data_IF_172623865047
#
_entry.id   IF_172623865047
#
_cell.length_a   1.000
_cell.length_b   1.000
_cell.length_c   1.000
_cell.angle_alpha   90.00
_cell.angle_beta   90.00
_cell.angle_gamma   90.00
#
_symmetry.space_group_name_H-M   'P 1'
#
loop_
_entity.id
_entity.type
_entity.pdbx_description
1 polymer ?
#
# COMPACT_ATOMS: atom_id res chain seq x y z
N UNK A 1 -23.49 18.74 -24.97
CA UNK A 1 -23.70 17.30 -25.09
C UNK A 1 -25.14 17.23 -26.26
N UNK A 2 -24.81 16.12 -27.56
CA UNK A 2 -26.26 16.19 -27.85
C UNK A 2 -27.02 15.10 -27.62
N UNK A 3 -28.74 14.95 -27.89
CA UNK A 3 -29.25 14.13 -27.79
C UNK A 3 -29.37 12.66 -29.04
N UNK A 4 -28.57 13.16 -30.13
CA UNK A 4 -28.47 12.18 -30.97
C UNK A 4 -26.86 11.09 -30.70
N UNK A 5 -26.27 11.82 -29.97
CA UNK A 5 -25.19 11.19 -29.32
C UNK A 5 -25.61 10.32 -28.24
N UNK A 6 -26.36 10.93 -27.13
CA UNK A 6 -26.89 10.45 -26.06
C UNK A 6 -28.27 8.79 -26.34
N UNK A 7 -28.44 8.79 -27.66
CA UNK A 7 -28.99 7.44 -28.04
C UNK A 7 -28.42 6.44 -28.69
N UNK A 8 -27.19 7.08 -29.28
CA UNK A 8 -26.17 6.41 -30.53
C UNK A 8 -24.96 5.34 -28.96
N UNK A 9 -24.94 6.24 -28.33
CA UNK A 9 -24.34 6.06 -26.66
C UNK A 9 -24.76 4.95 -25.90
N UNK A 10 -26.13 4.95 -25.58
CA UNK A 10 -27.38 3.73 -25.42
C UNK A 10 -27.34 2.83 -25.92
N UNK A 11 -27.11 2.61 -26.92
CA UNK A 11 -27.29 1.81 -28.21
C UNK A 11 -26.49 1.21 -28.33
N UNK A 12 -25.28 1.88 -28.23
CA UNK A 12 -23.42 1.05 -28.04
C UNK A 12 -23.38 0.56 -26.95
N UNK A 13 -23.76 0.77 -25.40
CA UNK A 13 -23.76 0.56 -24.65
C UNK A 13 -24.80 -0.78 -23.82
N UNK A 14 -25.57 -0.93 -24.76
CA UNK A 14 -26.53 -1.60 -24.57
C UNK A 14 -27.68 -1.41 -23.30
N UNK A 15 -27.62 0.41 -23.53
CA UNK A 15 -29.37 0.90 -22.53
C UNK A 15 -29.92 0.43 -23.12
N UNK A 16 -31.57 1.37 -22.54
CA UNK A 16 -32.41 1.67 -22.91
C UNK A 16 -32.45 2.99 -24.12
N UNK A 17 -33.39 2.70 -25.28
CA UNK A 17 -33.05 3.76 -25.90
C UNK A 17 -34.09 5.10 -25.10
N UNK A 18 -35.18 4.52 -24.07
CA UNK A 18 -35.93 5.35 -23.39
C UNK A 18 -35.13 5.79 -22.46
N UNK A 19 -34.89 6.95 -22.32
CA UNK A 19 -34.12 7.59 -21.10
C UNK A 19 -34.55 7.29 -20.06
N UNK A 20 -35.69 7.56 -19.55
CA UNK A 20 -36.08 7.76 -18.34
C UNK A 20 -36.16 6.03 -17.69
N UNK A 21 -35.86 5.44 -18.55
CA UNK A 21 -35.46 3.01 -18.00
C UNK A 21 -33.95 2.96 -17.40
N UNK A 22 -33.17 4.26 -18.08
CA UNK A 22 -31.74 3.80 -17.79
C UNK A 22 -31.41 4.33 -16.25
N UNK A 23 -31.05 3.51 -15.24
CA UNK A 23 -30.57 4.12 -14.06
C UNK A 23 -29.14 4.09 -14.20
N UNK A 24 -28.71 3.86 -14.92
CA UNK A 24 -26.56 4.09 -14.92
C UNK A 24 -26.68 5.13 -16.53
N UNK A 25 -25.70 5.74 -16.29
CA UNK A 25 -25.14 6.59 -17.58
C UNK A 25 -23.58 6.31 -17.46
N UNK A 26 -23.01 6.27 -18.77
CA UNK A 26 -21.27 6.50 -18.55
C UNK A 26 -20.78 7.24 -19.63
N UNK A 27 -20.48 8.42 -19.20
CA UNK A 27 -20.00 9.92 -20.19
C UNK A 27 -18.99 10.31 -19.97
N UNK A 28 -18.05 9.33 -19.16
CA UNK A 28 -16.45 8.96 -19.07
C UNK A 28 -15.87 9.33 -20.77
N UNK A 29 -14.62 10.18 -20.26
CA UNK A 29 -13.74 10.17 -21.69
C UNK A 29 -14.37 10.88 -23.20
N UNK A 30 -15.40 11.79 -22.77
CA UNK A 30 -16.45 12.03 -24.40
C UNK A 30 -15.70 13.31 -24.63
N UNK A 31 -15.23 14.16 -23.57
CA UNK A 31 -14.74 15.79 -23.86
C UNK A 31 -15.91 16.77 -23.71
N UNK A 32 -16.51 16.42 -23.01
CA UNK A 32 -17.55 17.41 -23.15
C UNK A 32 -17.36 18.48 -22.15
N UNK A 33 -18.35 19.52 -22.28
CA UNK A 33 -17.57 20.80 -21.08
C UNK A 33 -18.82 20.99 -20.69
N UNK A 34 -20.00 21.03 -21.21
CA UNK A 34 -21.21 21.27 -20.49
C UNK A 34 -21.99 19.92 -20.09
N UNK A 35 -23.03 19.82 -19.07
CA UNK A 35 -23.43 19.12 -18.98
C UNK A 35 -25.15 19.61 -19.17
N UNK A 36 -25.80 19.17 -20.94
CA UNK A 36 -26.90 19.04 -21.11
C UNK A 36 -27.73 17.90 -21.58
N UNK A 37 -29.04 17.91 -22.09
CA UNK A 37 -30.23 16.85 -22.49
C UNK A 37 -30.17 15.57 -21.63
N UNK A 38 -29.67 16.10 -20.29
CA UNK A 38 -30.34 15.04 -19.58
C UNK A 38 -31.97 15.39 -19.21
N UNK A 39 -32.52 16.09 -19.04
CA UNK A 39 -33.37 16.37 -18.87
C UNK A 39 -34.52 15.20 -18.90
N UNK A 40 -34.46 14.29 -19.67
CA UNK A 40 -35.63 13.47 -19.94
C UNK A 40 -34.74 11.80 -19.26
N UNK A 41 -33.53 11.97 -18.46
CA UNK A 41 -33.14 10.88 -17.89
C UNK A 41 -33.64 11.36 -16.67
N UNK A 42 -34.68 10.95 -16.42
CA UNK A 42 -35.26 10.63 -14.71
C UNK A 42 -35.40 9.64 -13.94
N UNK A 43 -35.42 8.66 -14.74
CA UNK A 43 -34.71 7.46 -13.61
C UNK A 43 -33.48 6.94 -13.66
N UNK A 44 -32.33 8.10 -13.54
CA UNK A 44 -31.07 8.07 -12.92
C UNK A 44 -30.51 7.87 -11.67
N UNK A 45 -30.18 6.41 -11.33
CA UNK A 45 -29.24 6.51 -9.87
C UNK A 45 -28.01 6.86 -9.86
N UNK A 46 -27.20 6.39 -10.99
CA UNK A 46 -25.68 6.71 -11.15
C UNK A 46 -25.13 7.20 -12.29
N UNK A 47 -24.57 8.29 -12.67
CA UNK A 47 -24.06 9.13 -13.54
C UNK A 47 -22.82 9.54 -12.88
N UNK A 48 -21.95 8.81 -14.57
CA UNK A 48 -20.49 8.84 -14.60
C UNK A 48 -20.05 9.97 -15.83
N UNK A 49 -19.55 10.86 -15.32
CA UNK A 49 -19.18 12.06 -16.21
C UNK A 49 -17.46 12.34 -15.51
N UNK A 50 -16.88 11.41 -16.39
CA UNK A 50 -15.13 11.97 -16.07
C UNK A 50 -15.03 13.02 -17.64
N UNK A 51 -14.48 14.05 -17.57
CA UNK A 51 -14.29 14.56 -18.79
C UNK A 51 -13.13 15.96 -18.71
N UNK A 52 -12.33 15.70 -19.36
CA UNK A 52 -11.05 17.13 -19.45
C UNK A 52 -12.36 18.16 -19.51
N UNK A 53 -12.50 19.18 -18.85
CA UNK A 53 -13.12 20.40 -19.30
C UNK A 53 -14.65 20.70 -19.00
N UNK A 54 -14.92 20.26 -17.72
CA UNK A 54 -16.04 20.37 -17.51
C UNK A 54 -15.33 21.52 -16.18
N UNK A 55 -16.25 22.79 -16.33
CA UNK A 55 -15.87 23.69 -15.37
C UNK A 55 -16.81 24.34 -14.25
N UNK A 56 -18.31 23.56 -14.52
CA UNK A 56 -19.16 23.85 -13.56
C UNK A 56 -20.42 22.81 -13.86
N UNK A 57 -21.17 22.63 -12.39
CA UNK A 57 -22.00 21.58 -12.66
C UNK A 57 -23.42 22.13 -12.49
N UNK A 58 -24.20 21.97 -13.90
CA UNK A 58 -25.33 22.22 -13.73
C UNK A 58 -26.44 21.64 -14.41
N UNK A 59 -27.50 21.74 -14.78
CA UNK A 59 -28.48 21.03 -15.45
C UNK A 59 -28.42 19.46 -15.22
N UNK A 60 -28.92 19.53 -13.32
CA UNK A 60 -29.27 18.34 -13.06
C UNK A 60 -30.99 18.20 -12.29
N UNK A 61 -31.43 18.96 -12.63
CA UNK A 61 -32.76 19.26 -11.46
C UNK A 61 -33.21 18.37 -11.85
N UNK A 62 -33.12 17.63 -13.34
CA UNK A 62 -34.52 16.62 -13.68
C UNK A 62 -33.99 15.25 -12.39
N UNK A 63 -32.77 15.02 -12.21
CA UNK A 63 -32.44 14.33 -12.07
C UNK A 63 -32.61 13.71 -10.30
N UNK A 64 -33.75 13.89 -9.74
CA UNK A 64 -34.28 14.22 -8.26
C UNK A 64 -33.51 12.38 -7.95
N UNK A 65 -33.80 11.16 -8.29
CA UNK A 65 -33.28 9.96 -8.26
C UNK A 65 -32.07 9.77 -8.22
N UNK A 66 -31.34 10.72 -8.23
CA UNK A 66 -29.88 10.34 -8.15
C UNK A 66 -29.03 10.30 -7.14
N UNK A 67 -28.32 8.63 -6.87
CA UNK A 67 -27.71 8.64 -5.63
C UNK A 67 -26.03 8.23 -5.43
N UNK A 68 -25.79 8.35 -6.98
CA UNK A 68 -24.33 8.52 -7.36
C UNK A 68 -23.75 9.65 -8.37
N UNK A 69 -22.81 10.00 -8.08
CA UNK A 69 -22.72 10.97 -8.88
C UNK A 69 -20.96 11.31 -9.28
N UNK A 70 -20.46 10.96 -10.02
CA UNK A 70 -18.80 11.31 -9.91
C UNK A 70 -18.38 12.18 -11.37
N UNK A 71 -18.10 12.99 -10.81
CA UNK A 71 -17.32 14.14 -11.48
C UNK A 71 -15.67 14.68 -11.57
N UNK A 72 -15.07 13.51 -11.24
CA UNK A 72 -13.55 13.43 -11.23
C UNK A 72 -12.71 13.70 -12.61
N UNK A 73 -11.60 14.47 -12.13
CA UNK A 73 -10.69 14.65 -13.35
C UNK A 73 -11.19 16.15 -13.66
N UNK A 74 -11.63 17.20 -13.88
CA UNK A 74 -12.34 18.16 -13.98
C UNK A 74 -11.54 19.72 -14.16
N UNK A 75 -12.25 20.43 -14.27
CA UNK A 75 -12.26 22.05 -14.05
C UNK A 75 -13.20 22.53 -13.24
N UNK A 76 -13.69 21.90 -12.23
CA UNK A 76 -14.61 21.95 -11.31
C UNK A 76 -14.01 22.95 -10.11
N UNK A 77 -14.36 24.85 -10.17
CA UNK A 77 -13.87 25.43 -8.84
C UNK A 77 -14.77 25.27 -7.91
N UNK A 78 -16.06 25.28 -8.00
CA UNK A 78 -17.05 25.46 -6.74
C UNK A 78 -18.37 24.10 -6.92
N UNK A 79 -18.57 23.76 -5.45
CA UNK A 79 -19.82 23.07 -5.40
C UNK A 79 -20.67 23.69 -5.77
N UNK A 80 -21.89 23.91 -6.77
CA UNK A 80 -23.03 24.56 -6.89
C UNK A 80 -23.73 23.61 -7.29
N UNK A 81 -25.01 23.82 -7.63
CA UNK A 81 -26.56 23.41 -8.53
C UNK A 81 -26.74 22.07 -7.79
N UNK A 82 -26.24 21.20 -6.49
CA UNK A 82 -26.51 20.30 -6.07
C UNK A 82 -27.84 20.55 -4.97
N UNK A 83 -28.67 20.90 -4.80
CA UNK A 83 -29.88 21.82 -3.89
C UNK A 83 -30.97 20.24 -4.28
N UNK A 84 -31.08 19.95 -5.82
CA UNK A 84 -32.11 18.99 -6.12
C UNK A 84 -32.02 17.53 -6.30
N UNK A 85 -30.64 17.42 -5.58
CA UNK A 85 -30.09 15.97 -5.42
C UNK A 85 -30.63 15.09 -4.05
N UNK A 86 -31.85 15.22 -3.47
CA UNK A 86 -32.16 14.70 -2.02
C UNK A 86 -31.49 13.67 -1.73
N UNK A 87 -31.50 12.72 -3.05
CA UNK A 87 -31.64 11.52 -2.68
C UNK A 87 -29.61 10.74 -2.89
N UNK A 88 -28.81 11.56 -3.03
CA UNK A 88 -27.49 11.51 -3.37
C UNK A 88 -26.65 10.80 -2.31
N UNK A 89 -26.32 10.00 -2.24
CA UNK A 89 -25.41 8.55 -1.14
C UNK A 89 -23.88 9.18 -1.32
N UNK A 90 -23.56 9.16 -2.68
CA UNK A 90 -22.08 9.18 -3.33
C UNK A 90 -22.09 10.08 -4.00
N UNK A 91 -21.29 11.34 -3.50
CA UNK A 91 -20.16 12.34 -4.25
C UNK A 91 -18.89 11.96 -4.67
N UNK A 92 -18.60 12.14 -5.86
CA UNK A 92 -17.05 12.11 -6.12
C UNK A 92 -16.64 13.24 -7.21
N UNK A 93 -16.06 13.98 -6.71
CA UNK A 93 -15.47 15.62 -7.20
C UNK A 93 -13.68 15.74 -7.21
N UNK A 94 -13.15 14.31 -7.25
CA UNK A 94 -11.58 14.23 -7.07
C UNK A 94 -10.94 14.31 -8.11
N UNK A 95 -9.54 15.42 -8.02
CA UNK A 95 -8.75 15.59 -9.26
C UNK A 95 -9.99 17.10 -9.82
N UNK A 96 -10.15 17.76 -9.07
CA UNK A 96 -10.47 19.18 -9.17
C UNK A 96 -10.05 20.29 -8.64
N UNK A 97 -10.68 21.38 -9.07
CA UNK A 97 -10.23 22.88 -8.88
C UNK A 97 -10.92 23.55 -7.38
N UNK A 98 -11.06 22.50 -6.42
CA UNK A 98 -12.05 23.58 -5.82
C UNK A 98 -11.45 23.95 -4.32
N UNK A 99 -11.65 24.72 -3.84
CA UNK A 99 -11.11 25.66 -2.63
C UNK A 99 -11.77 25.54 -1.56
N UNK A 100 -13.10 25.68 -1.47
CA UNK A 100 -14.42 25.38 -0.41
C UNK A 100 -14.97 24.65 -0.42
N UNK A 101 -15.54 23.77 0.86
CA UNK A 101 -16.72 22.68 0.80
C UNK A 101 -18.23 24.00 0.89
N UNK A 102 -18.75 24.01 -0.10
CA UNK A 102 -19.85 25.05 0.20
C UNK A 102 -21.10 24.06 -0.07
N UNK A 103 -22.38 24.17 0.24
CA UNK A 103 -23.94 23.72 -0.35
C UNK A 103 -23.66 22.28 -0.43
N UNK A 104 -23.03 21.65 0.80
CA UNK A 104 -23.27 20.26 0.96
C UNK A 104 -24.45 19.77 1.83
N UNK A 105 -24.48 20.54 2.49
CA UNK A 105 -25.20 20.41 3.83
C UNK A 105 -26.47 20.58 3.19
N UNK A 106 -26.93 21.06 2.35
CA UNK A 106 -28.45 20.56 1.25
C UNK A 106 -28.57 19.21 1.50
N UNK A 107 -27.90 18.30 1.48
CA UNK A 107 -27.73 16.85 0.71
C UNK A 107 -28.31 15.83 2.20
N UNK A 108 -29.32 16.10 2.82
CA UNK A 108 -29.15 14.94 4.40
C UNK A 108 -28.85 13.60 4.20
N UNK A 109 -28.50 12.71 2.82
CA UNK A 109 -28.57 10.96 2.59
C UNK A 109 -27.34 10.90 2.01
N UNK A 110 -26.22 12.24 1.97
CA UNK A 110 -24.53 11.42 1.44
C UNK A 110 -23.97 10.98 2.60
N UNK A 111 -23.35 10.12 2.36
CA UNK A 111 -22.55 9.09 3.01
C UNK A 111 -21.51 9.36 2.55
N UNK A 112 -20.80 9.21 1.79
CA UNK A 112 -19.47 9.36 0.96
C UNK A 112 -18.96 10.62 0.07
N UNK A 113 -18.32 11.11 0.54
CA UNK A 113 -18.09 12.41 -0.36
C UNK A 113 -16.06 12.33 -0.30
N UNK A 114 -15.87 12.34 -1.80
CA UNK A 114 -14.66 11.73 -2.01
C UNK A 114 -14.03 12.94 -2.85
N UNK A 115 -13.22 14.14 -2.43
CA UNK A 115 -12.86 15.67 -2.89
C UNK A 115 -10.95 15.36 -2.89
N UNK A 116 -10.79 13.96 -2.66
CA UNK A 116 -9.13 13.67 -3.13
C UNK A 116 -8.46 15.20 -4.43
N UNK A 117 -7.07 15.43 -4.17
CA UNK A 117 -6.69 16.13 -5.10
C UNK A 117 -7.64 17.61 -5.27
N UNK A 118 -7.66 18.18 -4.50
CA UNK A 118 -8.60 19.21 -4.85
C UNK A 118 -7.25 20.69 -3.88
N UNK A 119 -7.90 21.47 -4.22
CA UNK A 119 -7.23 23.19 -3.59
C UNK A 119 -7.75 23.58 -1.99
N UNK A 120 -7.99 22.65 -1.20
CA UNK A 120 -8.37 22.92 0.24
C UNK A 120 -7.31 23.42 0.94
N UNK A 121 -7.43 24.42 1.61
CA UNK A 121 -6.12 24.71 2.38
C UNK A 121 -6.12 25.39 4.01
N UNK A 122 -7.73 25.67 3.82
CA UNK A 122 -7.68 26.41 5.60
C UNK A 122 -9.00 25.45 6.03
N UNK A 123 -9.14 25.67 7.50
CA UNK A 123 -10.20 25.30 8.50
C UNK A 123 -11.34 25.59 7.65
N UNK A 124 -11.20 26.98 7.64
CA UNK A 124 -12.80 27.58 6.61
C UNK A 124 -13.35 27.14 5.28
N UNK A 125 -12.65 26.36 4.71
CA UNK A 125 -13.25 25.79 3.87
C UNK A 125 -13.44 24.52 4.16
N UNK A 126 -13.78 23.93 4.50
CA UNK A 126 -14.32 22.57 5.32
C UNK A 126 -15.16 22.96 6.68
N UNK A 127 -15.26 24.04 6.89
CA UNK A 127 -15.95 24.20 7.96
C UNK A 127 -17.57 23.46 8.06
N UNK A 128 -18.26 23.55 6.52
CA UNK A 128 -19.41 23.35 6.18
C UNK A 128 -19.76 21.92 6.77
N UNK A 129 -18.60 21.07 6.36
CA UNK A 129 -18.76 19.83 6.54
C UNK A 129 -19.06 19.44 7.67
N UNK A 130 -18.77 19.85 9.18
CA UNK A 130 -19.29 20.47 10.05
C UNK A 130 -20.98 19.93 10.60
N UNK A 131 -21.69 20.26 9.58
CA UNK A 131 -23.30 20.30 9.44
C UNK A 131 -23.44 19.34 9.18
N UNK A 132 -22.73 18.60 8.64
CA UNK A 132 -23.15 17.66 7.31
C UNK A 132 -22.66 15.85 8.16
N UNK A 133 -24.36 15.64 9.37
CA UNK A 133 -24.23 14.69 10.07
C UNK A 133 -24.37 12.98 9.52
N UNK A 134 -24.61 13.00 8.12
CA UNK A 134 -24.74 11.50 7.67
C UNK A 134 -23.56 10.96 7.21
N UNK A 135 -22.38 12.00 6.90
CA UNK A 135 -20.88 11.61 6.04
C UNK A 135 -20.69 10.35 6.92
N UNK A 136 -20.06 9.58 6.04
CA UNK A 136 -19.75 8.24 6.98
C UNK A 136 -18.14 8.13 6.41
N UNK A 137 -17.97 8.12 5.18
CA UNK A 137 -17.02 7.65 4.18
C UNK A 137 -16.14 9.71 3.79
N UNK A 138 -15.14 10.01 4.26
CA UNK A 138 -14.47 11.30 3.98
C UNK A 138 -12.92 10.85 3.12
N UNK A 139 -13.00 10.84 2.09
CA UNK A 139 -11.86 11.06 1.28
C UNK A 139 -11.18 13.00 1.00
N UNK A 140 -10.34 13.20 1.65
CA UNK A 140 -9.55 14.20 1.46
C UNK A 140 -8.29 14.43 0.89
N UNK A 141 -7.58 13.06 0.60
CA UNK A 141 -6.16 13.08 0.68
C UNK A 141 -5.55 13.99 -0.37
N UNK A 142 -4.26 14.43 -0.13
CA UNK A 142 -3.99 15.20 -1.27
C UNK A 142 -4.16 16.76 -1.53
N UNK A 143 -5.39 17.31 -0.87
CA UNK A 143 -5.04 18.69 -0.57
C UNK A 143 -4.34 19.13 -0.09
N UNK A 144 -4.37 20.84 0.27
CA UNK A 144 -3.27 21.82 1.05
C UNK A 144 -3.92 22.13 2.30
N UNK A 145 -4.43 21.50 2.98
CA UNK A 145 -4.68 21.40 4.52
C UNK A 145 -3.41 21.35 5.25
N UNK A 146 -3.30 22.47 5.91
CA UNK A 146 -2.13 22.70 6.80
C UNK A 146 -2.35 22.90 7.99
N UNK A 147 -3.70 23.33 8.51
CA UNK A 147 -4.11 23.77 10.13
C UNK A 147 -4.37 22.31 10.77
N UNK A 148 -4.17 22.14 11.86
CA UNK A 148 -4.44 21.37 13.41
C UNK A 148 -6.01 21.91 13.49
N UNK A 149 -6.29 22.58 13.81
CA UNK A 149 -7.60 23.33 13.73
C UNK A 149 -8.73 22.21 13.31
N UNK A 150 -8.45 21.88 12.23
CA UNK A 150 -9.42 21.17 11.12
C UNK A 150 -10.41 19.90 12.09
N UNK A 151 -8.93 19.20 12.98
CA UNK A 151 -9.73 18.08 14.05
C UNK A 151 -11.06 18.35 14.59
N UNK A 152 -11.86 19.73 15.33
CA UNK A 152 -12.81 20.11 15.94
C UNK A 152 -14.01 19.78 14.20
N UNK A 153 -13.45 20.08 13.15
CA UNK A 153 -14.52 19.98 12.39
C UNK A 153 -15.28 18.56 12.30
N UNK A 154 -14.46 17.64 12.20
CA UNK A 154 -14.41 16.09 12.03
C UNK A 154 -14.85 15.49 13.16
N UNK A 155 -14.55 16.44 14.30
CA UNK A 155 -15.10 15.42 15.80
C UNK A 155 -16.76 16.02 15.82
N UNK A 156 -17.76 16.97 15.04
CA UNK A 156 -18.82 17.45 15.15
C UNK A 156 -19.46 16.29 13.74
N UNK A 157 -18.57 15.49 13.26
CA UNK A 157 -19.47 14.41 12.61
C UNK A 157 -19.39 13.28 13.25
N UNK A 158 -20.25 12.82 13.66
CA UNK A 158 -20.59 11.91 14.19
C UNK A 158 -20.50 10.39 13.46
N UNK A 159 -21.00 10.17 12.58
CA UNK A 159 -21.13 9.04 11.34
C UNK A 159 -20.02 8.88 10.72
N UNK A 160 -18.60 9.64 10.83
CA UNK A 160 -17.56 9.51 10.14
C UNK A 160 -16.95 8.01 10.95
N UNK A 161 -16.82 7.15 9.60
CA UNK A 161 -16.39 5.94 9.99
C UNK A 161 -14.73 5.80 9.49
N UNK A 162 -14.70 6.12 7.90
CA UNK A 162 -13.51 6.15 7.29
C UNK A 162 -13.28 8.11 7.27
N UNK A 163 -11.89 7.86 7.21
CA UNK A 163 -11.12 9.11 7.04
C UNK A 163 -9.90 9.23 6.11
N UNK A 164 -9.93 10.01 5.20
CA UNK A 164 -8.79 9.81 4.88
C UNK A 164 -7.92 11.37 4.26
N UNK A 165 -6.63 11.51 5.00
CA UNK A 165 -5.82 12.79 4.83
C UNK A 165 -4.51 12.79 4.51
N UNK A 166 -4.12 11.71 3.77
CA UNK A 166 -3.24 11.59 3.18
C UNK A 166 -2.64 12.28 2.24
N UNK A 167 -1.46 12.37 2.32
CA UNK A 167 -0.69 13.84 1.05
C UNK A 167 -0.93 15.49 1.94
N UNK A 168 -2.36 15.72 2.85
CA UNK A 168 -1.81 17.19 3.45
C UNK A 168 -0.99 17.39 4.00
N UNK A 169 -0.31 18.29 4.41
CA UNK A 169 0.67 18.99 5.26
C UNK A 169 0.33 18.87 6.52
N UNK A 170 -1.26 19.21 6.44
CA UNK A 170 -1.39 18.97 8.43
C UNK A 170 -0.95 17.66 9.28
N UNK A 171 -1.23 16.59 8.82
CA UNK A 171 -0.98 15.46 8.87
C UNK A 171 0.71 15.25 9.94
N UNK A 172 1.31 16.09 9.28
CA UNK A 172 3.42 16.29 9.62
C UNK A 172 3.16 17.26 10.86
N UNK A 173 2.02 17.66 10.87
CA UNK A 173 2.31 19.27 11.80
C UNK A 173 1.24 18.51 13.38
N UNK A 174 0.31 17.61 13.05
CA UNK A 174 0.06 17.06 14.20
C UNK A 174 0.83 15.93 14.76
N UNK A 175 1.13 16.52 15.99
CA UNK A 175 1.98 15.21 16.76
C UNK A 175 1.16 13.93 17.36
N UNK A 176 2.16 12.45 16.84
CA UNK A 176 1.05 11.63 17.38
C UNK A 176 0.25 11.29 16.35
N UNK A 177 -0.15 11.66 15.14
CA UNK A 177 -1.50 12.46 14.49
C UNK A 177 -1.97 11.02 14.50
N UNK A 178 -1.79 9.65 14.07
CA UNK A 178 -2.67 8.81 14.32
C UNK A 178 -3.45 8.56 16.08
N UNK A 179 -2.76 8.58 16.58
CA UNK A 179 -2.96 8.23 18.28
C UNK A 179 -3.80 9.50 18.54
N UNK A 180 -3.69 10.60 18.35
CA UNK A 180 -4.40 12.10 18.27
C UNK A 180 -6.22 11.93 17.52
N UNK A 181 -5.43 11.43 16.35
CA UNK A 181 -7.13 11.50 15.07
C UNK A 181 -8.13 10.15 16.22
N UNK A 182 -7.64 9.12 16.67
CA UNK A 182 -8.50 7.56 17.16
C UNK A 182 -8.74 8.16 18.32
N UNK A 183 -8.27 9.00 19.11
CA UNK A 183 -8.34 9.11 20.35
C UNK A 183 -9.77 10.74 20.29
N UNK A 184 -10.21 11.56 19.14
CA UNK A 184 -10.41 12.44 19.04
C UNK A 184 -11.72 11.99 18.07
N UNK A 185 -11.62 11.36 17.39
CA UNK A 185 -12.43 10.44 16.09
C UNK A 185 -13.29 9.02 17.31
N UNK A 186 -13.85 8.75 18.38
CA UNK A 186 -14.21 7.64 18.80
C UNK A 186 -14.87 5.96 17.91
N UNK A 187 -15.49 7.31 16.56
CA UNK A 187 -15.77 5.88 15.83
C UNK A 187 -15.54 6.06 14.66
N UNK A 188 -14.46 6.48 14.45
CA UNK A 188 -13.15 5.95 13.28
C UNK A 188 -13.16 4.73 13.58
N UNK A 189 -13.04 3.64 12.67
CA UNK A 189 -12.49 2.73 12.10
C UNK A 189 -11.43 2.39 10.87
N UNK A 190 -11.35 3.39 9.88
CA UNK A 190 -10.41 3.31 9.19
C UNK A 190 -9.86 5.14 8.66
N UNK A 191 -8.93 5.37 9.08
CA UNK A 191 -7.61 6.32 9.36
C UNK A 191 -6.59 5.99 7.88
N UNK A 192 -6.38 6.75 7.06
CA UNK A 192 -5.94 6.79 5.85
C UNK A 192 -5.93 5.48 5.16
N UNK A 193 -4.51 4.81 5.08
CA UNK A 193 -4.49 3.54 4.45
C UNK A 193 -4.44 2.05 5.23
N UNK A 194 -4.82 2.72 6.76
CA UNK A 194 -5.07 1.73 7.38
C UNK A 194 -6.29 1.59 8.85
N UNK A 195 -6.76 0.18 8.36
CA UNK A 195 -7.62 0.16 9.97
C UNK A 195 -7.57 0.32 11.19
N UNK A 196 -8.41 0.98 11.80
CA UNK A 196 -7.94 1.54 13.33
C UNK A 196 -8.47 -0.31 14.34
N UNK A 197 -7.95 -0.77 14.73
CA UNK A 197 -8.83 -1.93 15.03
C UNK A 197 -8.98 -1.63 17.04
N UNK A 198 -9.89 -2.38 17.60
CA UNK A 198 -10.33 -2.19 18.92
C UNK A 198 -8.73 -1.85 19.87
N UNK A 199 -7.51 -2.90 19.75
CA UNK A 199 -6.12 -2.65 20.12
C UNK A 199 -5.60 -1.62 20.09
N UNK A 200 -5.54 -0.95 18.83
CA UNK A 200 -4.73 0.28 18.39
C UNK A 200 -5.79 1.40 19.47
N UNK A 201 -6.87 1.25 19.60
CA UNK A 201 -8.06 2.29 20.02
C UNK A 201 -7.75 2.58 21.60
N UNK A 202 -7.70 0.70 22.46
CA UNK A 202 -7.33 0.79 23.47
C UNK A 202 -5.93 1.61 23.78
N UNK A 203 -4.68 1.34 23.27
CA UNK A 203 -3.43 1.43 23.52
C UNK A 203 -3.52 3.27 22.99
N UNK A 204 -4.27 3.64 21.86
CA UNK A 204 -4.25 5.26 22.19
C UNK A 204 -4.92 6.01 23.25
N UNK A 205 -6.16 5.59 23.59
CA UNK A 205 -6.86 5.86 25.02
C UNK A 205 -5.78 5.69 26.43
N UNK A 206 -5.49 4.80 26.55
CA UNK A 206 -4.35 4.35 27.64
C UNK A 206 -2.70 5.39 27.60
N UNK A 207 -2.72 5.81 26.29
CA UNK A 207 -1.81 6.54 26.42
C UNK A 207 -1.79 8.21 26.18
N UNK A 208 -3.26 8.58 25.93
CA UNK A 208 -3.65 9.79 26.01
C UNK A 208 -3.99 9.85 27.92
N UNK A 209 -4.25 9.11 28.11
CA UNK A 209 -4.22 9.03 30.01
C UNK A 209 -2.83 9.11 30.65
N UNK A 210 -2.16 7.82 30.36
CA UNK A 210 -0.70 7.52 30.62
C UNK A 210 0.80 7.49 30.47
N UNK A 211 0.43 8.22 29.09
CA UNK A 211 1.45 8.39 28.06
C UNK A 211 1.96 6.92 27.27
N UNK A 212 3.71 6.80 27.32
CA UNK A 212 4.39 5.75 26.37
C UNK A 212 3.77 4.67 27.85
N UNK A 213 3.92 4.77 28.86
CA UNK A 213 3.87 3.84 29.97
C UNK A 213 2.94 3.12 30.10
N UNK A 214 1.20 4.18 29.60
CA UNK A 214 0.06 3.50 29.88
C UNK A 214 0.05 2.64 28.57
N UNK A 215 0.39 3.08 27.17
CA UNK A 215 0.38 2.25 26.16
C UNK A 215 0.88 0.71 25.95
N UNK A 216 1.72 1.06 26.82
CA UNK A 216 3.04 -0.37 27.01
C UNK A 216 2.27 -1.24 27.67
N UNK A 217 1.61 -1.09 28.79
CA UNK A 217 0.87 -1.57 30.16
C UNK A 217 -0.08 -2.61 29.45
N UNK A 218 -1.17 -1.80 28.44
CA UNK A 218 -2.35 -1.98 27.40
C UNK A 218 -2.14 -2.68 26.53
N UNK A 219 -0.95 -2.76 25.91
CA UNK A 219 -0.51 -3.59 24.68
C UNK A 219 0.16 -4.63 25.28
N UNK A 220 0.76 -4.84 26.46
CA UNK A 220 1.11 -6.19 27.35
C UNK A 220 -0.03 -6.76 27.48
N UNK A 221 -1.19 -6.15 27.97
CA UNK A 221 -2.16 -6.73 28.66
C UNK A 221 -3.01 -7.06 27.40
N UNK A 222 -3.36 -6.49 26.63
CA UNK A 222 -3.97 -7.36 25.00
C UNK A 222 -3.46 -8.59 24.74
N UNK A 223 -2.33 -8.32 24.21
CA UNK A 223 -1.21 -9.73 24.37
C UNK A 223 -1.55 -11.10 24.85
N UNK A 224 -1.54 -10.63 26.23
CA UNK A 224 -1.42 -11.91 27.45
C UNK A 224 -3.01 -11.96 26.86
N UNK A 225 -4.01 -11.42 26.61
CA UNK A 225 -5.41 -11.93 26.43
C UNK A 225 -5.62 -12.57 25.19
N UNK A 226 -4.56 -12.41 24.37
CA UNK A 226 -4.57 -13.34 22.97
C UNK A 226 -3.90 -14.68 23.05
N UNK A 227 -2.67 -14.37 24.01
CA UNK A 227 -1.93 -15.48 23.79
C UNK A 227 -2.95 -16.73 24.91
N UNK A 228 -3.98 -16.08 25.97
CA UNK A 228 -4.33 -16.91 26.25
C UNK A 228 -5.57 -17.04 25.74
N UNK A 229 -6.30 -16.55 24.60
CA UNK A 229 -7.29 -17.24 24.01
C UNK A 229 -6.85 -18.31 23.43
N UNK A 230 -5.47 -18.37 22.75
CA UNK A 230 -5.00 -19.01 21.96
C UNK A 230 -4.74 -20.71 22.35
N UNK A 231 -3.39 -20.13 23.49
CA UNK A 231 -3.87 -21.55 24.77
C UNK A 231 -5.00 -21.92 25.04
N UNK A 232 -6.16 -21.72 25.78
CA UNK A 232 -7.55 -21.92 25.26
C UNK A 232 -8.21 -22.88 24.87
N UNK A 233 -7.81 -22.41 23.21
CA UNK A 233 -8.19 -23.39 21.72
C UNK A 233 -6.91 -24.10 21.46
N UNK A 234 -6.04 -24.33 22.15
CA UNK A 234 -5.27 -25.39 21.86
C UNK A 234 -5.54 -26.63 23.03
N UNK A 235 -5.88 -26.34 24.39
CA UNK A 235 -6.29 -27.22 25.64
C UNK A 235 -7.32 -27.93 25.30
N UNK A 236 -8.35 -27.23 24.82
CA UNK A 236 -9.87 -27.26 24.10
C UNK A 236 -9.44 -28.63 22.65
N UNK A 237 -8.67 -28.58 22.18
CA UNK A 237 -8.54 -29.61 20.79
C UNK A 237 -7.40 -31.04 21.36
N UNK A 238 -6.39 -30.73 22.64
CA UNK A 238 -6.49 -31.71 23.23
C UNK A 238 -6.98 -32.14 24.15
N UNK A 239 -8.21 -31.66 24.25
CA UNK A 239 -9.03 -32.24 25.59
C UNK A 239 -9.90 -33.38 24.49
N UNK A 240 -10.22 -33.06 23.16
CA UNK A 240 -10.77 -34.14 22.55
C UNK A 240 -10.32 -35.74 22.03
N UNK A 241 -8.10 -35.20 22.52
CA UNK A 241 -7.89 -37.34 21.79
C UNK A 241 -8.26 -37.63 23.66
N UNK A 242 -9.23 -38.01 23.56
CA UNK A 242 -9.49 -39.43 24.14
C UNK A 242 -8.43 -40.38 24.02
N UNK A 243 -7.51 -40.91 25.43
CA UNK A 243 -6.35 -41.73 25.78
C UNK A 243 -6.84 -43.49 24.76
N UNK A 244 -7.89 -43.45 24.41
CA UNK A 244 -8.27 -44.12 23.76
C UNK A 244 -8.07 -44.55 21.96
N UNK A 245 -8.51 -42.92 21.53
CA UNK A 245 -7.98 -42.59 20.31
C UNK A 245 -6.67 -43.05 20.01
N UNK A 246 -5.55 -42.26 20.66
CA UNK A 246 -3.88 -42.85 20.58
C UNK A 246 -3.80 -43.51 20.87
N UNK A 247 -4.33 -44.61 22.00
CA UNK A 247 -3.67 -46.08 21.76
C UNK A 247 -3.93 -46.76 20.31
N UNK A 248 -5.31 -46.88 19.75
CA UNK A 248 -5.76 -47.31 18.56
C UNK A 248 -4.99 -47.28 17.45
N UNK A 249 -4.21 -45.96 17.24
CA UNK A 249 -3.45 -45.57 16.51
C UNK A 249 -2.42 -46.36 16.70
N UNK A 250 -1.90 -46.43 18.06
CA UNK A 250 -0.59 -46.59 18.25
C UNK A 250 -0.95 -48.32 17.96
N UNK A 251 -1.50 -48.98 18.38
CA UNK A 251 -1.75 -50.26 17.85
C UNK A 251 -1.69 -50.54 16.73
N UNK A 252 -2.42 -49.54 15.54
CA UNK A 252 -2.30 -49.74 14.59
C UNK A 252 -1.09 -49.35 13.70
N UNK A 253 -0.11 -48.73 14.19
CA UNK A 253 1.13 -48.15 13.76
C UNK A 253 1.97 -49.64 13.75
N UNK A 254 1.92 -50.14 15.14
CA UNK A 254 2.83 -51.69 15.67
C UNK A 254 2.26 -53.04 15.00
N UNK A 255 0.78 -52.71 14.96
CA UNK A 255 0.49 -54.06 13.45
C UNK A 255 0.79 -54.12 11.90
N UNK A 256 0.83 -52.55 11.63
CA UNK A 256 1.94 -52.75 10.06
C UNK A 256 2.97 -52.79 9.83
N UNK A 257 4.17 -51.98 11.64
CA UNK A 257 5.54 -52.31 11.25
C UNK A 257 5.44 -54.30 11.56
N UNK A 258 5.30 -54.61 12.61
CA UNK A 258 4.79 -56.15 12.33
C UNK A 258 4.85 -57.37 11.13
N UNK A 259 3.32 -56.76 10.57
CA UNK A 259 3.49 -57.11 8.92
C UNK A 259 4.55 -56.92 7.98
N UNK A 260 5.37 -56.00 7.95
CA UNK A 260 6.26 -55.53 7.37
C UNK A 260 7.32 -56.07 7.53
N UNK A 261 7.96 -56.33 8.70
CA UNK A 261 8.72 -57.29 9.32
C UNK A 261 8.60 -58.82 8.73
N UNK A 262 7.28 -59.27 8.76
CA UNK A 262 6.88 -60.58 8.54
C UNK A 262 7.30 -60.67 6.88
N UNK A 263 6.91 -59.52 5.62
CA UNK A 263 7.54 -59.62 4.84
C UNK A 263 8.85 -59.82 4.25
N UNK A 264 9.34 -58.94 5.02
CA UNK A 264 10.66 -58.97 4.71
C UNK A 264 11.73 -60.44 5.45
N UNK A 265 10.89 -61.12 6.18
CA UNK A 265 11.53 -62.46 6.52
C UNK A 265 10.77 -63.35 5.39
N UNK A 266 9.84 -63.42 4.70
CA UNK A 266 9.31 -63.96 3.61
C UNK A 266 10.42 -63.80 2.53
N UNK A 267 10.58 -62.66 2.09
CA UNK A 267 11.03 -62.16 1.18
C UNK A 267 12.61 -62.87 1.23
N UNK A 268 13.39 -63.17 2.43
CA UNK A 268 14.78 -63.67 2.50
C UNK A 268 14.93 -64.94 2.37
N UNK A 269 13.45 -65.79 2.63
CA UNK A 269 13.61 -67.61 2.26
C UNK A 269 13.12 -67.96 0.84
N UNK A 270 12.71 -66.59 0.29
CA UNK A 270 12.56 -66.56 -1.19
C UNK A 270 13.84 -66.54 -1.96
N UNK A 271 15.21 -65.90 -1.45
CA UNK A 271 16.38 -65.28 -2.34
C UNK A 271 17.42 -66.47 -2.13
N UNK A 272 17.22 -67.43 -1.11
CA UNK A 272 17.93 -68.57 -1.45
C UNK A 272 17.95 -69.37 -2.07
N UNK A 273 16.97 -69.72 -3.30
CA UNK A 273 16.47 -70.59 -3.97
C UNK A 273 17.32 -69.74 -5.30
N UNK A 274 17.61 -68.41 -5.34
CA UNK A 274 18.15 -68.23 -6.83
C UNK A 274 19.62 -68.31 -7.00
N UNK A 275 20.56 -68.32 -6.08
CA UNK A 275 21.69 -67.64 -5.67
C UNK A 275 22.40 -68.92 -6.25
N UNK A 276 22.27 -70.49 -6.34
CA UNK A 276 22.48 -71.97 -6.28
C UNK A 276 23.04 -71.78 -7.79
N UNK A 277 22.93 -70.76 -8.95
CA UNK A 277 22.85 -71.08 -10.13
C UNK A 277 23.42 -70.47 -11.02
N UNK A 278 23.95 -69.14 -10.44
CA UNK A 278 24.54 -68.22 -11.00
C UNK A 278 25.99 -67.82 -10.33
N UNK A 279 26.42 -69.08 -9.34
CA UNK A 279 27.80 -68.81 -8.42
C UNK A 279 29.39 -70.00 -9.81
N UNK A 280 28.36 -71.07 -10.57
CA UNK A 280 29.20 -71.65 -11.62
C UNK A 280 29.75 -70.88 -12.77
N UNK A 281 29.10 -69.46 -12.83
CA UNK A 281 29.44 -68.87 -14.35
C UNK A 281 30.33 -67.56 -14.72
N UNK A 282 30.99 -67.09 -13.24
CA UNK A 282 31.81 -66.37 -12.62
C UNK A 282 33.15 -66.32 -13.07
N UNK A 283 32.91 -67.99 -12.36
CA UNK A 283 34.72 -68.39 -12.01
C UNK A 283 35.48 -68.62 -13.25
N UNK A 284 34.92 -68.68 -14.34
CA UNK A 284 35.30 -69.03 -15.80
C UNK A 284 36.21 -67.35 -15.72
N UNK A 285 35.28 -66.28 -16.00
CA UNK A 285 35.83 -65.19 -16.59
C UNK A 285 37.27 -64.44 -15.95
N UNK A 286 37.25 -64.48 -14.70
CA UNK A 286 38.30 -63.77 -14.04
C UNK A 286 39.56 -64.05 -14.05
N UNK A 287 40.14 -65.36 -14.70
CA UNK A 287 41.42 -65.45 -15.08
C UNK A 287 41.85 -65.40 -16.14
N UNK A 288 41.51 -64.65 -17.24
CA UNK A 288 42.06 -63.57 -18.50
C UNK A 288 42.37 -62.43 -18.85
N UNK A 289 42.03 -61.59 -17.47
CA UNK A 289 41.78 -60.18 -17.54
C UNK A 289 43.16 -59.65 -16.70
N UNK A 290 43.99 -60.45 -16.36
CA UNK A 290 45.32 -59.83 -15.10
C UNK A 290 46.60 -59.90 -16.22
N UNK A 291 46.81 -60.03 -17.55
CA UNK A 291 48.27 -59.77 -17.82
C UNK A 291 48.65 -58.45 -18.52
N UNK A 292 47.80 -57.29 -18.39
CA UNK A 292 48.85 -55.91 -19.12
C UNK A 292 48.26 -54.98 -18.25
N UNK A 293 48.72 -54.55 -17.61
CA UNK A 293 49.06 -52.62 -17.27
C UNK A 293 50.62 -52.69 -17.71
N UNK A 294 51.12 -51.25 -18.44
CA UNK A 294 52.07 -50.79 -18.71
C UNK A 294 51.46 -49.48 -19.65
N UNK A 295 51.90 -48.50 -19.79
CA UNK A 295 52.43 -46.86 -19.16
C UNK A 295 52.21 -46.05 -20.08
N UNK A 296 52.40 -44.80 -18.73
CA UNK A 296 52.88 -43.52 -19.63
C UNK A 296 51.87 -42.48 -20.19
N UNK A 297 51.98 -41.31 -18.84
CA UNK A 297 51.86 -40.22 -19.19
C UNK A 297 51.39 -39.12 -20.34
N UNK A 298 50.46 -38.19 -20.04
CA UNK A 298 50.12 -36.62 -21.02
C UNK A 298 51.13 -35.62 -20.69
N UNK A 299 50.84 -34.70 -21.97
CA UNK A 299 49.66 -33.75 -22.17
C UNK A 299 49.53 -33.30 -23.66
N UNK A 300 48.99 -32.59 -23.84
CA UNK A 300 48.57 -30.96 -24.26
C UNK A 300 48.01 -30.70 -25.91
N UNK A 301 47.21 -29.45 -25.26
CA UNK A 301 46.31 -28.71 -26.39
C UNK A 301 45.88 -28.67 -27.63
N UNK A 302 44.59 -27.90 -27.46
CA UNK A 302 44.44 -26.24 -28.68
C UNK A 302 43.18 -26.74 -29.49
N UNK A 303 42.63 -25.87 -29.52
CA UNK A 303 41.46 -24.81 -30.67
C UNK A 303 41.11 -25.36 -31.95
N UNK A 304 40.11 -24.77 -31.90
CA UNK A 304 39.50 -24.14 -32.68
C UNK A 304 38.14 -24.44 -33.40
N UNK A 305 37.00 -23.43 -33.45
CA UNK A 305 35.67 -23.42 -33.81
C UNK A 305 35.72 -22.52 -35.63
N UNK A 306 34.30 -22.72 -35.94
CA UNK A 306 33.96 -23.48 -37.00
C UNK A 306 33.85 -22.68 -37.95
N UNK A 307 32.80 -22.64 -39.37
CA UNK A 307 31.59 -21.93 -39.47
C UNK A 307 30.55 -22.28 -39.91
N UNK A 308 28.74 -21.35 -39.64
CA UNK A 308 28.07 -21.22 -40.73
C UNK A 308 27.64 -22.06 -42.11
N UNK A 309 26.41 -22.17 -42.09
CA UNK A 309 25.48 -21.54 -43.25
C UNK A 309 23.86 -22.17 -42.89
N UNK A 310 22.97 -20.76 -42.50
CA UNK A 310 21.77 -20.54 -42.83
C UNK A 310 20.63 -21.24 -43.27
N UNK A 311 19.55 -20.66 -42.72
CA UNK A 311 18.52 -20.81 -43.36
C UNK A 311 17.09 -21.81 -43.40
N UNK A 312 16.16 -21.33 -42.78
CA UNK A 312 14.55 -21.38 -43.18
C UNK A 312 13.15 -22.22 -42.87
N UNK A 313 12.90 -21.94 -42.02
CA UNK A 313 11.22 -22.37 -42.25
C UNK A 313 10.41 -23.55 -42.22
N UNK A 314 9.87 -23.94 -41.61
CA UNK A 314 8.13 -24.47 -41.43
C UNK A 314 7.92 -25.02 -40.42
N UNK A 315 6.82 -24.12 -40.02
CA UNK A 315 5.25 -25.10 -39.51
C UNK A 315 5.41 -26.50 -37.98
N UNK A 316 4.63 -25.65 -36.83
CA UNK A 316 3.38 -26.32 -36.11
C UNK A 316 3.88 -28.32 -35.67
N UNK A 317 3.91 -28.18 -34.50
CA UNK A 317 2.53 -29.19 -33.74
C UNK A 317 2.38 -28.95 -32.45
N UNK A 318 1.60 -29.22 -31.80
CA UNK A 318 1.40 -29.53 -30.62
C UNK A 318 0.99 -31.23 -30.27
N UNK A 319 1.75 -31.41 -29.12
CA UNK A 319 1.54 -32.59 -28.21
C UNK A 319 2.64 -32.98 -27.26
N UNK A 320 1.89 -33.57 -25.93
CA UNK A 320 2.91 -34.32 -25.52
C UNK A 320 4.07 -35.55 -25.80
N UNK A 321 4.99 -35.17 -25.04
CA UNK A 321 5.70 -36.25 -24.60
C UNK A 321 6.19 -36.59 -23.21
N UNK A 322 5.91 -37.31 -21.97
CA UNK A 322 6.73 -37.60 -21.14
C UNK A 322 7.75 -38.44 -21.52
N UNK A 323 9.19 -38.23 -21.26
CA UNK A 323 10.09 -39.43 -20.41
C UNK A 323 10.70 -39.12 -19.62
N UNK A 324 11.12 -40.53 -18.52
CA UNK A 324 11.20 -39.88 -17.28
C UNK A 324 13.28 -40.31 -17.67
N UNK A 325 13.46 -39.47 -16.50
CA UNK A 325 14.96 -40.19 -15.70
C UNK A 325 14.91 -39.87 -14.01
N UNK A 326 15.35 -40.86 -14.06
CA UNK A 326 16.53 -41.89 -13.07
C UNK A 326 16.84 -40.82 -11.96
N UNK A 327 16.38 -42.09 -10.50
CA UNK A 327 17.03 -42.22 -9.23
C UNK A 327 18.01 -40.78 -8.70
N UNK A 328 17.36 -40.45 -7.54
CA UNK A 328 17.74 -39.62 -6.31
C UNK A 328 19.11 -40.35 -5.61
N UNK A 329 19.72 -40.33 -5.03
CA UNK A 329 20.55 -40.47 -3.63
C UNK A 329 21.39 -39.45 -3.72
N UNK A 330 21.30 -38.20 -2.97
CA UNK A 330 22.39 -37.48 -2.15
C UNK A 330 21.40 -36.18 -1.83
N UNK A 331 21.09 -35.96 -0.84
CA UNK A 331 20.42 -35.38 -0.14
C UNK A 331 20.87 -35.28 1.37
N UNK A 332 22.29 -34.10 1.10
CA UNK A 332 22.37 -33.34 2.81
C UNK A 332 21.43 -32.72 2.78
N UNK A 333 21.39 -33.62 4.58
CA UNK A 333 20.11 -32.67 5.54
C UNK A 333 20.41 -31.12 5.89
N UNK A 334 20.26 -30.98 4.92
CA UNK A 334 20.12 -29.13 5.75
C UNK A 334 19.21 -29.16 6.96
N UNK A 335 19.17 -29.18 8.41
CA UNK A 335 19.01 -28.72 9.45
C UNK A 335 18.44 -27.44 9.31
N UNK A 336 17.74 -26.89 8.60
CA UNK A 336 16.83 -25.20 9.09
C UNK A 336 16.29 -25.39 10.72
N UNK A 337 17.16 -24.34 11.62
CA UNK A 337 16.52 -24.60 12.42
C UNK A 337 15.36 -23.45 11.99
N UNK A 338 14.37 -23.55 12.78
CA UNK A 338 13.13 -22.83 12.36
C UNK A 338 12.73 -21.74 13.08
N UNK A 339 13.48 -20.71 12.79
CA UNK A 339 14.04 -18.98 13.21
C UNK A 339 12.22 -18.55 12.79
N UNK A 340 11.60 -18.69 13.62
CA UNK A 340 10.19 -17.58 13.24
C UNK A 340 9.98 -17.01 12.86
N UNK A 341 8.71 -17.20 11.75
CA UNK A 341 7.85 -16.78 10.63
C UNK A 341 7.97 -15.17 11.32
N UNK A 342 8.79 -14.00 10.53
CA UNK A 342 8.18 -13.16 10.80
C UNK A 342 7.34 -12.52 10.21
N UNK A 343 6.71 -12.07 11.29
CA UNK A 343 5.35 -11.72 10.43
C UNK A 343 4.95 -9.55 10.54
N UNK A 344 4.47 -8.93 9.64
CA UNK A 344 4.70 -7.86 8.96
C UNK A 344 4.68 -6.72 10.59
N UNK A 345 3.64 -7.60 11.35
CA UNK A 345 3.01 -6.93 12.73
C UNK A 345 4.44 -7.09 13.68
N UNK A 346 6.01 -7.58 13.14
CA UNK A 346 6.96 -7.34 13.99
C UNK A 346 8.09 -6.64 13.67
N UNK A 347 7.91 -5.85 12.62
CA UNK A 347 8.81 -4.51 12.07
C UNK A 347 8.87 -3.28 13.63
N UNK A 348 9.78 -2.48 13.75
CA UNK A 348 9.93 -1.52 14.84
C UNK A 348 9.66 -0.63 13.73
N UNK A 349 8.06 0.64 14.71
CA UNK A 349 8.20 1.77 14.17
C UNK A 349 8.95 2.51 13.69
N UNK A 350 9.85 2.61 12.58
CA UNK A 350 10.35 3.22 11.70
C UNK A 350 10.74 5.46 12.57
N UNK A 351 9.46 5.41 13.51
CA UNK A 351 9.52 7.23 14.20
C UNK A 351 9.91 6.96 15.36
N UNK A 352 10.70 6.26 15.73
CA UNK A 352 11.44 6.02 17.41
C UNK A 352 13.13 5.96 16.81
N UNK A 353 13.71 6.42 15.87
CA UNK A 353 15.07 6.61 15.69
C UNK A 353 15.51 8.39 16.05
N UNK A 354 15.88 8.56 17.58
CA UNK A 354 16.44 9.45 17.85
C UNK A 354 17.52 9.77 16.61
N UNK A 355 16.84 11.01 15.88
CA UNK A 355 17.94 11.80 14.43
C UNK A 355 19.48 12.33 15.37
N UNK A 356 19.84 12.28 16.67
CA UNK A 356 20.78 12.98 17.15
C UNK A 356 22.15 12.07 16.63
N UNK A 357 21.82 10.58 16.89
CA UNK A 357 23.18 9.58 17.04
C UNK A 357 23.89 9.31 15.67
N UNK A 358 22.12 9.54 14.83
CA UNK A 358 23.38 9.46 13.22
C UNK A 358 23.75 10.21 12.28
N UNK A 359 23.98 11.46 12.84
CA UNK A 359 24.73 12.65 12.34
C UNK A 359 26.49 12.25 13.17
N UNK A 360 26.67 11.42 13.77
CA UNK A 360 27.36 11.39 14.07
C UNK A 360 28.69 9.94 13.95
N UNK A 361 27.93 9.26 13.39
CA UNK A 361 28.22 7.95 12.74
C UNK A 361 29.37 8.09 11.19
N UNK A 362 27.97 9.14 10.28
CA UNK A 362 28.74 9.53 9.30
C UNK A 362 29.88 10.19 8.82
N UNK A 363 29.77 10.89 9.92
CA UNK A 363 31.53 12.46 9.61
C UNK A 363 33.00 11.25 9.60
N UNK A 364 32.89 9.82 9.37
CA UNK A 364 34.32 9.59 9.63
C UNK A 364 34.16 8.80 7.93
N UNK A 365 34.28 8.73 7.25
CA UNK A 365 34.36 8.59 5.81
C UNK A 365 35.26 9.57 4.72
N UNK A 366 36.24 9.45 4.43
CA UNK A 366 36.82 10.66 3.28
C UNK A 366 36.15 10.62 2.15
N UNK A 367 35.47 11.30 1.71
CA UNK A 367 35.02 11.63 0.31
C UNK A 367 36.43 12.21 -0.81
N UNK A 368 36.58 11.25 -1.76
CA UNK A 368 37.76 11.69 -2.41
C UNK A 368 36.12 12.65 -3.15
N UNK A 369 37.00 13.66 -4.06
CA UNK A 369 36.23 14.90 -4.73
C UNK A 369 36.56 14.74 -6.88
N UNK A 370 36.38 14.16 -7.34
CA UNK A 370 36.73 14.05 -8.86
C UNK A 370 36.69 15.28 -9.00
N UNK A 371 37.50 15.71 -9.66
CA UNK A 371 38.06 16.47 -10.00
C UNK A 371 37.14 17.23 -11.33
N UNK A 372 36.20 17.71 -12.35
CA UNK A 372 35.78 17.91 -13.63
C UNK A 372 36.25 19.15 -13.99
N UNK A 373 38.04 19.22 -15.26
CA UNK A 373 37.93 20.14 -16.10
C UNK A 373 37.20 20.64 -16.79
N UNK A 374 37.09 21.58 -16.97
CA UNK A 374 36.51 22.21 -18.62
C UNK A 374 37.29 22.77 -18.92
N UNK A 375 37.34 22.36 -19.89
CA UNK A 375 38.20 22.85 -21.45
C UNK A 375 37.89 24.23 -22.24
N UNK A 376 38.53 25.06 -21.77
CA UNK A 376 37.67 26.55 -22.11
C UNK A 376 38.33 26.84 -23.49
N UNK A 377 38.06 26.81 -24.54
CA UNK A 377 38.59 27.53 -25.79
C UNK A 377 38.56 29.13 -25.65
N UNK A 378 39.52 29.44 -26.25
CA UNK A 378 39.98 30.69 -26.35
C UNK A 378 39.84 31.70 -27.64
N UNK A 379 38.62 32.36 -27.49
CA UNK A 379 39.54 33.85 -28.09
C UNK A 379 39.27 35.29 -27.30
N UNK A 380 40.49 35.87 -27.46
CA UNK A 380 41.08 37.00 -27.51
C UNK A 380 40.15 38.40 -27.39
N UNK A 381 40.72 39.33 -26.70
CA UNK A 381 40.99 41.01 -26.61
C UNK A 381 39.85 41.81 -26.40
N UNK A 382 39.98 42.86 -25.36
CA UNK A 382 40.93 43.84 -25.15
C UNK A 382 40.05 44.86 -23.76
N UNK A 383 41.02 45.28 -22.84
CA UNK A 383 41.51 46.29 -22.02
C UNK A 383 40.84 47.29 -21.46
N UNK A 384 40.63 47.98 -20.35
CA UNK A 384 41.65 48.14 -19.97
C UNK A 384 40.61 49.02 -18.79
N UNK A 385 41.14 48.67 -17.39
CA UNK A 385 40.71 49.44 -16.37
C UNK A 385 41.15 49.09 -14.75
N UNK A 386 42.46 48.47 -14.51
CA UNK A 386 42.81 49.28 -13.20
C UNK A 386 42.80 50.12 -12.37
N UNK A 387 42.06 49.43 -11.18
CA UNK A 387 43.65 49.48 -10.04
C UNK A 387 42.68 49.11 -8.42
N UNK A 388 43.17 48.27 -8.00
CA UNK A 388 43.85 48.20 -6.65
C UNK A 388 42.93 48.69 -5.55
N UNK A 389 42.67 48.11 -3.86
CA UNK A 389 43.13 46.79 -3.70
C UNK A 389 42.44 46.38 -2.51
N UNK A 390 42.21 44.92 -2.55
CA UNK A 390 42.67 43.96 -1.67
C UNK A 390 42.73 44.38 0.05
N UNK A 391 42.24 43.39 1.14
CA UNK A 391 42.96 42.75 2.02
C UNK A 391 42.22 43.26 3.18
N UNK A 392 41.77 42.40 3.88
CA UNK A 392 41.96 42.08 5.47
C UNK A 392 40.82 42.67 6.37
N UNK A 393 39.93 41.67 7.10
CA UNK A 393 39.97 40.84 7.74
C UNK A 393 39.16 41.01 9.18
N UNK A 394 38.28 40.73 9.54
CA UNK A 394 37.76 39.73 10.56
C UNK A 394 38.40 40.48 11.84
N UNK A 395 37.26 40.87 12.62
CA UNK A 395 36.56 39.97 14.03
C UNK A 395 36.01 40.91 14.66
N UNK A 396 34.78 40.16 15.21
CA UNK A 396 34.69 39.97 16.79
C UNK A 396 34.08 41.06 17.79
N UNK A 397 32.81 41.24 17.85
CA UNK A 397 32.44 41.10 19.50
C UNK A 397 31.21 41.87 19.98
N UNK A 398 30.40 41.57 20.43
CA UNK A 398 29.68 41.03 21.89
C UNK A 398 28.98 42.50 22.22
N UNK A 399 27.37 42.59 22.61
CA UNK A 399 27.13 42.30 23.47
C UNK A 399 27.23 43.19 24.91
N UNK A 400 26.16 44.15 25.39
CA UNK A 400 25.06 43.98 26.02
C UNK A 400 24.13 44.81 26.36
N UNK A 401 23.12 44.78 26.81
CA UNK A 401 22.15 45.96 27.95
C UNK A 401 21.66 46.97 28.03
N UNK A 402 20.52 47.25 28.22
CA UNK A 402 19.47 47.64 28.85
C UNK A 402 18.71 48.93 29.09
N UNK A 403 17.38 48.75 28.99
CA UNK A 403 16.01 49.68 29.95
C UNK A 403 15.60 50.99 29.27
N UNK A 404 14.91 50.82 28.79
CA UNK A 404 13.54 51.43 29.41
C UNK A 404 12.79 53.46 29.01
N UNK A 405 12.18 53.40 28.89
CA UNK A 405 11.05 54.64 28.82
C UNK A 405 11.18 55.26 27.59
N UNK A 406 10.09 55.83 26.88
CA UNK A 406 9.38 56.63 26.40
C UNK A 406 7.92 56.88 26.33
N UNK A 407 7.17 57.63 27.70
CA UNK A 407 5.87 57.65 27.28
C UNK A 407 5.29 58.56 26.27
N UNK A 408 4.33 59.11 26.23
CA UNK A 408 3.35 59.89 25.25
C UNK A 408 2.64 58.96 24.30
N UNK A 409 0.66 59.28 24.26
CA UNK A 409 0.29 60.70 24.34
C UNK A 409 -1.14 60.91 25.15
N UNK A 410 -1.25 61.41 25.95
CA UNK A 410 -3.05 61.49 26.14
C UNK A 410 -3.64 61.50 25.13
N UNK A 411 -4.92 61.30 24.92
CA UNK A 411 -6.38 61.29 25.21
C UNK A 411 -7.70 61.87 25.06
N UNK A 412 -8.31 61.56 25.04
CA UNK A 412 -9.91 62.39 24.85
C UNK A 412 -10.90 61.12 25.74
N UNK A 413 -11.51 60.79 26.71
CA UNK A 413 -12.67 61.17 26.78
C UNK A 413 -14.13 61.24 25.71
N UNK A 414 -15.45 60.66 26.24
CA UNK A 414 -15.96 61.14 27.22
C UNK A 414 -17.34 59.93 28.13
N UNK A 415 -17.96 60.48 28.52
CA UNK A 415 -19.03 59.75 29.10
C UNK A 415 -19.28 58.74 30.18
#
# INVERSE_FOLDING_TARGET
MTKKFLKDHCKHHRLYLTPCLNDTLYLHFKGFTTIENLEDYTGLKSLWLESMGLECIENLDAQTGLRCLFLQQKLIYKLENLEHLKKLCTLNVSNNYIHIIENISCLPELSTLQIAHNKLETVGDIEHLSHCLAISVLDMAHNLLNDPEIIPVFEAMPELRVLNLMGNEVVKKIPNYRKTMIIRLKHLTFLDDRPVFPKDRACAEAWAVGGLEGERKERELWETRERRKIQDSLDGSDSKESPEAAASTRATRQSKSRRENRNREVRRVQGTKQDNTQIQSEKLYILELQSEQCEKKHPQLSKSCPPKADEVVLAHCPGLLVTELEDTEHIETIDLLLHRSLCIDDLPDLEDVDTEDFIAVFSSKQMFKPTIEAISESSNDEKTGNQIDTICTLSSDSSLLSKANNTSSLGYKDA
#
